data_IF_765998072407
#
_entry.id   IF_765998072407
#
_cell.length_a   1.000
_cell.length_b   1.000
_cell.length_c   1.000
_cell.angle_alpha   90.00
_cell.angle_beta   90.00
_cell.angle_gamma   90.00
#
_symmetry.space_group_name_H-M   'P 1'
#
loop_
_entity.id
_entity.type
_entity.pdbx_description
1 polymer ?
#
# COMPACT_ATOMS: atom_id res chain seq x y z
N UNK A 1 -9.20 10.57 -9.20
CA UNK A 1 -10.23 9.79 -8.89
C UNK A 1 -10.97 8.73 -9.35
N UNK A 2 -10.32 8.31 -10.65
CA UNK A 2 -11.01 7.08 -11.52
C UNK A 2 -10.17 5.69 -11.01
N UNK A 3 -9.11 5.79 -10.51
CA UNK A 3 -8.03 4.86 -9.96
C UNK A 3 -8.63 4.35 -8.58
N UNK A 4 -9.10 5.07 -8.33
CA UNK A 4 -9.42 4.90 -6.55
C UNK A 4 -11.05 4.20 -6.41
N UNK A 5 -11.83 4.87 -7.67
CA UNK A 5 -13.27 4.24 -7.80
C UNK A 5 -13.00 2.69 -8.90
N UNK A 6 -11.72 1.97 -9.57
CA UNK A 6 -11.33 1.01 -9.90
C UNK A 6 -11.17 0.12 -8.93
N UNK A 7 -10.30 0.47 -7.54
CA UNK A 7 -10.17 -0.12 -6.62
C UNK A 7 -11.44 -0.41 -5.27
N UNK A 8 -12.20 0.57 -5.62
CA UNK A 8 -13.33 0.24 -4.75
C UNK A 8 -13.92 -0.73 -5.19
N UNK A 9 -14.51 -0.59 -6.70
CA UNK A 9 -15.27 -2.08 -7.64
C UNK A 9 -14.64 -3.35 -7.14
N UNK A 10 -13.14 -3.90 -6.77
CA UNK A 10 -12.55 -4.58 -6.45
C UNK A 10 -13.22 -5.34 -5.21
N UNK A 11 -13.47 -4.53 -4.22
CA UNK A 11 -14.21 -4.86 -2.90
C UNK A 11 -15.54 -5.42 -2.91
N UNK A 12 -15.87 -6.74 -2.55
CA UNK A 12 -17.59 -7.36 -2.51
C UNK A 12 -18.30 -6.25 -1.80
N UNK A 13 -18.13 -5.51 -1.35
CA UNK A 13 -19.29 -4.57 -0.69
C UNK A 13 -19.84 -3.55 -1.30
N UNK A 14 -18.98 -3.50 -2.33
CA UNK A 14 -19.29 -2.01 -3.48
C UNK A 14 -20.44 -2.61 -4.58
N UNK A 15 -21.02 -1.58 -4.96
CA UNK A 15 -22.42 -1.90 -5.87
C UNK A 15 -22.25 -2.60 -7.36
N UNK A 16 -20.65 -1.73 -7.49
CA UNK A 16 -20.24 -2.04 -8.63
C UNK A 16 -19.04 -3.41 -8.96
N UNK A 17 -19.35 -4.46 -7.77
CA UNK A 17 -18.27 -5.81 -7.27
C UNK A 17 -18.14 -6.34 -8.96
N UNK A 18 -17.09 -6.25 -9.15
CA UNK A 18 -16.35 -6.83 -10.57
C UNK A 18 -16.47 -6.46 -12.02
N UNK A 19 -17.20 -5.11 -11.92
CA UNK A 19 -17.61 -4.54 -13.48
C UNK A 19 -16.58 -4.55 -14.26
N UNK A 20 -16.68 -5.15 -15.56
CA UNK A 20 -15.39 -5.03 -16.28
C UNK A 20 -15.52 -3.72 -17.38
N UNK A 21 -16.34 -2.88 -17.01
CA UNK A 21 -16.39 -1.40 -18.28
C UNK A 21 -15.43 -0.70 -17.32
N UNK A 22 -15.60 -1.01 -15.18
CA UNK A 22 -14.77 0.50 -14.35
C UNK A 22 -13.38 -0.35 -14.55
N UNK A 23 -13.02 -1.78 -14.99
CA UNK A 23 -11.92 -2.41 -14.94
C UNK A 23 -10.81 -2.13 -16.03
N UNK A 24 -11.39 -1.32 -16.69
CA UNK A 24 -11.28 -1.19 -18.54
C UNK A 24 -9.79 -0.19 -18.34
N UNK A 25 -9.66 1.18 -17.46
CA UNK A 25 -8.45 1.69 -17.21
C UNK A 25 -7.35 1.00 -16.42
N UNK A 26 -7.89 0.32 -15.70
CA UNK A 26 -6.46 -0.49 -14.86
C UNK A 26 -6.00 -1.83 -15.63
N UNK A 27 -6.91 -1.92 -16.43
CA UNK A 27 -6.29 -2.73 -17.32
C UNK A 27 -4.98 -2.10 -18.22
N UNK A 28 -5.57 -1.13 -18.55
CA UNK A 28 -4.87 -0.32 -20.04
C UNK A 28 -3.10 0.41 -19.37
N UNK A 29 -3.44 0.30 -17.97
CA UNK A 29 -2.37 0.60 -17.41
C UNK A 29 -1.48 -0.52 -16.78
N UNK A 30 -1.91 -1.61 -16.70
CA UNK A 30 -1.17 -2.98 -16.30
C UNK A 30 -1.42 -3.66 -17.58
N UNK A 31 -1.51 -2.88 -18.42
CA UNK A 31 -1.03 -3.89 -20.35
C UNK A 31 -1.94 -5.57 -19.94
N UNK A 32 -2.68 -5.97 -19.46
CA UNK A 32 -3.35 -6.91 -19.29
C UNK A 32 -4.68 -7.28 -20.65
N UNK A 33 -4.99 -8.12 -21.20
CA UNK A 33 -5.43 -8.71 -21.61
C UNK A 33 -7.07 -8.89 -21.53
N UNK A 34 -8.25 -7.25 -21.95
CA UNK A 34 -9.14 -7.09 -21.40
C UNK A 34 -10.17 -8.70 -21.70
N UNK A 35 -10.22 -9.31 -22.80
CA UNK A 35 -10.90 -10.84 -23.18
C UNK A 35 -10.57 -11.94 -22.02
N UNK A 36 -9.15 -12.23 -21.54
CA UNK A 36 -8.70 -12.64 -20.56
C UNK A 36 -9.46 -12.81 -19.29
N UNK A 37 -9.43 -11.29 -18.77
CA UNK A 37 -10.20 -10.78 -17.34
C UNK A 37 -11.46 -10.94 -17.62
N UNK A 38 -12.45 -11.06 -18.55
CA UNK A 38 -13.78 -11.43 -18.68
C UNK A 38 -13.98 -12.15 -18.38
N UNK A 39 -13.45 -13.62 -19.08
CA UNK A 39 -13.39 -14.58 -18.84
C UNK A 39 -13.38 -15.49 -17.34
N UNK A 40 -12.68 -15.00 -16.79
CA UNK A 40 -11.40 -15.17 -15.50
C UNK A 40 -13.00 -14.66 -14.48
N UNK A 41 -13.57 -13.25 -14.21
CA UNK A 41 -14.50 -12.75 -13.94
C UNK A 41 -15.80 -13.31 -14.09
N UNK A 42 -16.24 -13.64 -14.75
CA UNK A 42 -17.29 -14.49 -15.31
C UNK A 42 -17.13 -15.56 -14.53
N UNK A 43 -16.47 -16.73 -14.67
CA UNK A 43 -15.76 -18.30 -13.36
C UNK A 43 -15.88 -17.59 -12.23
N UNK A 44 -15.63 -16.36 -11.93
CA UNK A 44 -15.18 -16.11 -10.25
C UNK A 44 -16.68 -15.80 -9.62
N UNK A 45 -17.02 -14.94 -10.45
CA UNK A 45 -18.50 -14.11 -10.27
C UNK A 45 -19.67 -15.83 -9.75
N UNK A 46 -19.53 -16.73 -10.37
CA UNK A 46 -19.99 -18.59 -10.70
C UNK A 46 -19.83 -18.99 -8.96
N UNK A 47 -18.16 -18.77 -8.70
CA UNK A 47 -17.67 -19.16 -7.71
C UNK A 47 -18.19 -18.71 -6.40
N UNK A 48 -18.36 -17.53 -6.59
CA UNK A 48 -18.73 -16.31 -5.21
C UNK A 48 -19.75 -16.39 -5.14
N UNK A 49 -21.10 -17.03 -5.50
CA UNK A 49 -22.23 -17.32 -5.13
C UNK A 49 -22.56 -17.56 -3.78
N UNK A 50 -22.23 -18.57 -3.60
CA UNK A 50 -21.84 -19.44 -2.19
C UNK A 50 -21.08 -19.13 -1.41
N UNK A 51 -20.27 -18.01 -1.07
CA UNK A 51 -19.32 -17.18 -0.33
C UNK A 51 -19.98 -15.98 0.27
N UNK A 52 -19.61 -16.12 1.59
CA UNK A 52 -19.74 -14.87 2.08
C UNK A 52 -18.59 -13.96 2.32
N UNK A 53 -18.56 -12.98 1.32
CA UNK A 53 -16.69 -12.46 1.64
C UNK A 53 -17.19 -11.21 2.53
N UNK A 54 -16.78 -10.72 3.31
CA UNK A 54 -16.78 -9.55 4.02
C UNK A 54 -15.40 -8.44 4.19
N UNK A 55 -14.40 -9.22 3.27
CA UNK A 55 -13.29 -8.28 2.71
C UNK A 55 -12.65 -8.42 1.33
N UNK A 56 -11.87 -7.65 1.22
CA UNK A 56 -10.93 -7.56 -0.10
C UNK A 56 -9.73 -8.88 0.22
N UNK A 57 -9.80 -8.39 1.78
CA UNK A 57 -8.64 -9.62 2.13
C UNK A 57 -9.11 -11.17 2.02
N UNK A 58 -9.98 -11.04 2.84
CA UNK A 58 -10.97 -12.49 3.02
C UNK A 58 -10.72 -13.26 1.05
N UNK A 59 -11.81 -12.05 0.15
CA UNK A 59 -11.22 -12.61 -1.61
C UNK A 59 -9.38 -13.10 -1.83
N UNK A 60 -8.97 -11.80 -1.44
CA UNK A 60 -7.71 -12.38 -2.01
C UNK A 60 -7.22 -13.86 -1.12
N UNK A 61 -7.96 -14.25 0.08
CA UNK A 61 -7.50 -15.31 0.68
C UNK A 61 -8.21 -16.76 0.14
N UNK A 62 -9.57 -16.62 -0.71
CA UNK A 62 -10.10 -17.48 -1.09
C UNK A 62 -9.68 -18.05 -2.46
N UNK A 63 -9.30 -16.67 -3.55
CA UNK A 63 -8.79 -16.76 -4.46
C UNK A 63 -6.71 -17.53 -4.74
N UNK A 64 -6.43 -16.85 -3.60
CA UNK A 64 -5.12 -18.36 -3.61
C UNK A 64 -4.75 -19.90 -3.99
N UNK A 65 -5.62 -20.25 -3.38
CA UNK A 65 -5.84 -21.70 -3.87
C UNK A 65 -5.76 -21.69 -5.75
N UNK A 66 -6.72 -20.75 -6.24
CA UNK A 66 -6.52 -20.69 -7.56
C UNK A 66 -5.78 -19.81 -8.35
N UNK A 67 -4.76 -19.81 -7.81
CA UNK A 67 -3.43 -18.99 -8.69
C UNK A 67 -3.72 -19.46 -9.80
N UNK A 68 -3.26 -21.10 -10.31
CA UNK A 68 -3.30 -21.22 -11.55
C UNK A 68 -4.11 -21.06 -12.50
N UNK A 69 -5.44 -21.25 -11.93
CA UNK A 69 -6.92 -21.11 -12.43
C UNK A 69 -7.13 -19.41 -12.92
N UNK A 70 -6.59 -18.61 -12.50
CA UNK A 70 -7.50 -17.52 -12.34
C UNK A 70 -6.30 -16.30 -12.24
N UNK A 71 -5.33 -16.67 -12.78
CA UNK A 71 -4.18 -15.46 -12.23
C UNK A 71 -4.23 -14.01 -12.63
N UNK A 72 -5.37 -14.12 -13.65
CA UNK A 72 -5.11 -11.97 -13.83
C UNK A 72 -6.05 -11.07 -12.93
N UNK A 73 -7.17 -11.98 -12.16
CA UNK A 73 -7.68 -11.55 -11.52
C UNK A 73 -6.63 -11.27 -9.96
N UNK A 74 -6.32 -12.64 -9.64
CA UNK A 74 -5.51 -12.72 -8.60
C UNK A 74 -4.05 -11.34 -8.53
N UNK A 75 -3.88 -11.31 -9.99
CA UNK A 75 -2.70 -9.77 -9.96
C UNK A 75 -3.47 -8.86 -9.96
N UNK A 76 -4.90 -8.50 -10.28
CA UNK A 76 -5.39 -7.48 -10.08
C UNK A 76 -5.61 -6.78 -8.44
N UNK A 77 -6.26 -8.24 -8.22
CA UNK A 77 -6.62 -7.76 -6.32
C UNK A 77 -5.21 -7.81 -5.31
N UNK A 78 -4.34 -8.68 -5.85
CA UNK A 78 -2.95 -8.22 -5.23
C UNK A 78 -2.21 -6.67 -5.37
N UNK A 79 -2.54 -5.98 -6.77
CA UNK A 79 -2.17 -4.64 -7.04
C UNK A 79 -2.57 -3.82 -6.72
N UNK A 80 -3.89 -4.05 -6.22
CA UNK A 80 -5.25 -3.28 -5.88
C UNK A 80 -4.81 -3.32 -4.15
N UNK A 81 -4.37 -3.81 -3.44
CA UNK A 81 -4.17 -4.15 -2.18
C UNK A 81 -2.93 -3.61 -1.98
N UNK A 82 -1.79 -4.03 -2.53
CA UNK A 82 -0.88 -2.69 -2.74
C UNK A 82 -0.69 -1.77 -3.08
N UNK A 83 -1.55 -1.12 -3.94
CA UNK A 83 -1.44 0.39 -3.99
C UNK A 83 -2.16 1.14 -2.95
N UNK A 84 -3.17 0.23 -2.27
CA UNK A 84 -4.00 0.76 -0.98
C UNK A 84 -3.20 0.87 0.41
N UNK A 85 -1.84 -0.04 0.99
CA UNK A 85 -1.08 -0.04 1.29
C UNK A 85 -0.05 0.99 1.11
N UNK A 86 0.19 0.79 -0.24
CA UNK A 86 1.27 2.63 -0.20
C UNK A 86 0.80 3.55 -0.07
N UNK A 87 -0.64 4.08 -0.85
CA UNK A 87 -1.15 4.93 -0.32
C UNK A 87 -1.41 5.49 1.35
N UNK A 88 -1.75 4.90 2.36
CA UNK A 88 -1.24 4.72 3.63
C UNK A 88 -0.14 5.20 4.57
N UNK A 89 0.84 4.52 3.63
CA UNK A 89 2.17 4.51 4.03
C UNK A 89 2.78 5.65 3.46
N UNK A 90 2.17 6.35 2.37
CA UNK A 90 2.76 7.48 1.97
C UNK A 90 2.00 9.09 2.76
N UNK A 91 0.80 8.38 3.08
CA UNK A 91 -0.19 9.52 4.10
C UNK A 91 0.35 9.60 5.40
N UNK A 92 1.34 8.18 6.06
CA UNK A 92 1.76 8.45 7.31
C UNK A 92 2.98 9.45 7.25
N UNK A 93 4.01 8.64 6.08
CA UNK A 93 4.96 9.63 5.59
C UNK A 93 4.68 11.52 5.57
N UNK A 94 4.25 11.71 4.90
CA UNK A 94 3.65 13.01 4.95
C UNK A 94 2.86 13.80 6.14
N UNK A 95 2.50 12.44 6.73
CA UNK A 95 2.14 12.81 7.96
C UNK A 95 2.90 13.69 9.04
N UNK A 96 3.86 12.77 9.22
CA UNK A 96 5.39 12.86 9.88
C UNK A 96 5.84 14.29 9.35
N UNK A 97 5.96 14.16 8.41
CA UNK A 97 7.13 15.22 7.37
C UNK A 97 6.45 16.55 7.60
N UNK A 98 4.88 16.39 8.05
CA UNK A 98 4.37 18.16 8.25
C UNK A 98 4.83 18.22 9.72
N UNK A 99 5.11 17.21 10.11
CA UNK A 99 4.98 17.97 11.86
C UNK A 99 6.83 18.03 12.15
N UNK A 100 7.83 17.87 11.16
CA UNK A 100 9.13 17.70 10.76
C UNK A 100 9.69 18.96 10.40
N UNK A 101 8.98 19.55 8.98
CA UNK A 101 8.91 20.68 8.46
C UNK A 101 7.77 21.75 8.88
N UNK A 102 7.79 22.00 9.93
CA UNK A 102 7.59 23.44 10.63
C UNK A 102 7.53 24.76 10.01
N UNK A 103 6.59 25.60 10.22
CA UNK A 103 6.78 26.81 9.28
C UNK A 103 8.14 27.70 9.59
N UNK A 104 8.56 27.43 10.94
CA UNK A 104 9.81 28.05 11.26
C UNK A 104 10.88 26.92 11.41
N UNK A 105 10.80 25.48 10.73
CA UNK A 105 12.19 24.85 10.36
C UNK A 105 11.90 24.52 8.41
N UNK A 106 11.59 24.82 7.78
CA UNK A 106 11.38 25.42 6.61
C UNK A 106 13.03 24.81 5.78
N UNK A 107 14.05 25.93 6.10
CA UNK A 107 15.11 26.10 5.59
C UNK A 107 16.15 24.55 5.43
N UNK A 108 15.96 23.39 6.03
CA UNK A 108 16.88 22.27 6.34
C UNK A 108 17.21 21.80 4.66
N UNK A 109 18.38 20.89 4.83
CA UNK A 109 18.53 20.01 3.04
C UNK A 109 17.70 18.99 3.07
N UNK A 110 16.87 18.53 1.42
CA UNK A 110 16.51 17.67 1.55
C UNK A 110 16.88 16.22 1.95
N UNK A 111 17.82 15.85 1.99
CA UNK A 111 18.78 14.83 2.47
C UNK A 111 18.25 14.86 3.86
N UNK A 112 18.53 15.49 4.38
CA UNK A 112 18.25 15.12 6.59
C UNK A 112 16.78 15.89 6.56
N UNK A 113 16.23 16.09 5.62
CA UNK A 113 14.67 15.92 5.87
C UNK A 113 13.84 14.50 5.34
N UNK A 114 14.57 13.96 4.71
CA UNK A 114 14.10 12.24 4.30
C UNK A 114 15.07 11.33 5.55
N UNK A 115 15.95 11.69 5.66
CA UNK A 115 16.64 10.58 6.98
C UNK A 115 15.76 10.88 8.16
N UNK A 116 15.27 12.01 8.85
CA UNK A 116 13.81 12.87 9.83
C UNK A 116 12.86 11.54 9.37
N UNK A 117 12.50 11.81 8.18
CA UNK A 117 10.99 11.01 7.90
C UNK A 117 11.26 9.60 8.12
N UNK A 118 12.48 8.65 7.44
CA UNK A 118 12.30 7.49 8.02
C UNK A 118 12.60 7.21 9.32
N UNK A 119 13.29 8.06 10.50
CA UNK A 119 13.50 7.86 11.91
C UNK A 119 12.39 7.83 11.97
N UNK A 120 11.37 8.96 11.83
CA UNK A 120 10.19 8.73 12.17
C UNK A 120 9.12 8.02 11.54
N UNK A 121 9.02 7.46 10.56
CA UNK A 121 7.93 6.48 10.59
C UNK A 121 8.63 5.04 11.45
N UNK A 122 9.50 5.19 11.20
CA UNK A 122 10.34 3.92 11.98
C UNK A 122 10.53 3.84 13.56
N UNK A 123 10.18 5.04 14.37
CA UNK A 123 10.00 5.30 15.59
C UNK A 123 8.92 3.88 16.23
N UNK A 124 8.02 3.40 15.19
CA UNK A 124 6.82 2.88 16.56
C UNK A 124 7.56 1.33 16.20
N UNK A 125 8.52 0.66 15.74
CA UNK A 125 9.44 0.04 16.29
C UNK A 125 10.41 -0.21 17.59
N UNK A 126 10.37 -0.61 18.38
CA UNK A 126 10.97 -0.52 19.81
C UNK A 126 12.42 -0.62 19.82
N UNK A 127 12.89 0.38 19.32
CA UNK A 127 14.09 0.34 19.36
C UNK A 127 14.23 1.08 20.61
N UNK A 128 15.35 0.42 21.87
CA UNK A 128 16.23 0.99 22.71
C UNK A 128 17.10 2.30 22.24
N UNK A 129 16.01 3.54 22.17
CA UNK A 129 17.11 4.56 22.03
C UNK A 129 18.36 5.18 22.96
N UNK A 130 18.02 4.49 24.21
CA UNK A 130 19.29 4.87 24.73
C UNK A 130 21.06 3.75 24.42
N UNK A 131 20.35 2.49 24.08
CA UNK A 131 21.15 1.43 23.71
C UNK A 131 21.78 2.02 21.84
N UNK A 132 20.96 2.66 21.38
CA UNK A 132 21.34 3.08 19.79
C UNK A 132 22.04 4.70 20.15
N UNK A 133 21.48 5.43 21.45
CA UNK A 133 22.62 6.82 21.58
C UNK A 133 24.12 6.15 22.39
N UNK A 134 23.97 5.31 23.33
CA UNK A 134 25.44 4.82 24.17
C UNK A 134 26.38 4.17 22.43
N UNK A 135 25.52 3.53 21.55
CA UNK A 135 26.47 3.11 20.49
C UNK A 135 26.80 3.71 19.70
N UNK A 136 26.09 4.87 19.44
CA UNK A 136 26.40 6.10 18.38
C UNK A 136 27.77 7.26 19.23
N UNK A 137 27.16 7.37 20.73
CA UNK A 137 28.58 7.86 21.03
C UNK A 137 29.79 6.84 21.49
N UNK A 138 29.78 5.48 21.75
CA UNK A 138 31.26 4.80 21.13
C UNK A 138 31.49 4.83 19.57
N UNK A 139 31.31 4.79 18.89
CA UNK A 139 31.26 4.72 17.40
C UNK A 139 31.46 6.32 17.45
N UNK A 140 31.65 7.47 17.57
CA UNK A 140 31.45 8.49 17.42
C UNK A 140 32.17 9.44 18.51
N UNK A 141 33.17 9.43 19.32
CA UNK A 141 33.72 9.60 20.35
C UNK A 141 34.35 11.12 20.47
N UNK A 142 34.05 11.84 19.18
CA UNK A 142 35.05 13.10 19.07
C UNK A 142 33.41 13.80 18.49
N UNK A 143 32.43 13.22 18.23
CA UNK A 143 31.05 13.99 17.68
C UNK A 143 31.02 14.45 18.97
N UNK A 144 31.32 16.28 19.21
CA UNK A 144 30.19 16.98 20.20
C UNK A 144 29.03 17.62 20.03
N UNK A 145 28.02 16.73 20.19
CA UNK A 145 26.61 17.63 20.19
C UNK A 145 26.50 18.38 21.07
N UNK A 146 26.57 19.71 20.74
CA UNK A 146 26.40 20.95 22.03
C UNK A 146 24.55 20.58 21.69
N UNK A 147 24.34 20.93 23.09
CA UNK A 147 22.82 20.84 22.95
C UNK A 147 22.61 21.62 23.40
#
# INVERSE_FOLDING_TARGET
>A
MQILNEISALCPDSDNFLESEILKHFLLQMKIDFSLLCNEIQVLKQMLKDSKLSSIVDLYAELLPLKQALPTVIFLVATALTISVSSTTCERTFSKMKLIKTTARNTMLDTRLSDLCVLAAERDFNSNFEKLMDNFFDLHKNSKILL
#
